data_IF_648815784578
#
_entry.id   IF_648815784578
#
_cell.length_a   1.000
_cell.length_b   1.000
_cell.length_c   1.000
_cell.angle_alpha   90.00
_cell.angle_beta   90.00
_cell.angle_gamma   90.00
#
_symmetry.space_group_name_H-M   'P 1'
#
loop_
_entity.id
_entity.type
_entity.pdbx_description
1 polymer ?
#
# COMPACT_ATOMS: atom_id res chain seq x y z
N UNK A 1 2.63 12.78 15.72
CA UNK A 1 3.63 11.45 14.92
C UNK A 1 3.39 11.77 13.48
N UNK A 2 1.91 11.28 13.14
CA UNK A 2 1.11 11.26 11.76
C UNK A 2 0.36 12.10 11.29
N UNK A 3 0.10 13.28 12.73
CA UNK A 3 -1.12 14.09 12.34
C UNK A 3 -1.03 15.07 11.23
N UNK A 4 0.41 15.92 11.81
CA UNK A 4 0.78 17.03 10.33
C UNK A 4 0.43 16.67 8.95
N UNK A 5 0.98 14.69 9.04
CA UNK A 5 0.97 14.54 7.34
C UNK A 5 -0.62 13.88 6.78
N UNK A 6 -1.29 13.52 7.60
CA UNK A 6 -2.71 13.16 7.66
C UNK A 6 -3.53 14.72 7.55
N UNK A 7 -3.20 15.42 8.36
CA UNK A 7 -3.88 17.01 7.97
C UNK A 7 -3.60 17.65 6.72
N UNK A 8 -2.30 17.00 6.34
CA UNK A 8 -2.08 18.20 4.66
C UNK A 8 -2.22 16.37 3.60
N UNK A 9 -3.45 15.75 3.64
CA UNK A 9 -4.28 14.54 2.89
C UNK A 9 -2.96 13.34 2.60
N UNK A 10 -1.67 13.33 3.73
CA UNK A 10 -1.26 11.90 3.39
C UNK A 10 -1.95 10.47 4.22
N UNK A 11 -1.41 9.48 4.15
CA UNK A 11 -1.74 8.31 4.72
C UNK A 11 -1.08 7.66 5.22
N UNK A 12 -1.42 6.87 6.54
CA UNK A 12 -0.43 5.98 7.30
C UNK A 12 -0.89 4.10 6.71
N UNK A 13 0.18 3.70 6.05
CA UNK A 13 0.04 2.63 6.36
C UNK A 13 1.01 1.22 6.99
N UNK A 14 0.45 0.21 7.53
CA UNK A 14 1.12 -0.03 8.28
C UNK A 14 1.27 -1.74 8.22
N UNK A 15 2.38 -2.11 8.49
CA UNK A 15 3.55 -3.73 7.64
C UNK A 15 3.13 -4.50 9.66
N UNK A 16 2.62 -5.51 9.04
CA UNK A 16 2.16 -6.42 11.00
C UNK A 16 3.24 -7.68 10.57
N UNK A 17 4.17 -8.00 11.49
CA UNK A 17 5.07 -9.12 11.48
C UNK A 17 4.63 -9.94 12.62
N UNK A 18 3.16 -11.09 12.43
CA UNK A 18 3.03 -12.06 13.41
C UNK A 18 3.78 -12.71 13.79
N UNK A 19 4.09 -12.83 15.13
CA UNK A 19 5.20 -13.81 16.02
C UNK A 19 6.33 -13.13 16.13
N UNK A 20 6.60 -12.10 15.69
CA UNK A 20 7.83 -11.32 15.60
C UNK A 20 8.56 -9.86 16.42
N UNK A 21 7.75 -10.18 17.93
CA UNK A 21 7.74 -9.37 18.57
C UNK A 21 9.27 -9.46 19.33
N UNK A 22 9.63 -10.93 19.65
CA UNK A 22 11.10 -10.82 19.74
C UNK A 22 12.13 -11.75 19.05
N UNK A 23 11.70 -11.36 17.68
CA UNK A 23 12.80 -11.90 16.78
C UNK A 23 13.66 -10.51 15.94
N UNK A 24 13.15 -9.63 16.63
CA UNK A 24 13.88 -7.94 16.38
C UNK A 24 14.59 -7.60 17.19
N UNK A 25 15.91 -7.43 17.17
CA UNK A 25 16.61 -6.61 17.70
C UNK A 25 16.64 -5.26 17.81
N UNK A 26 16.89 -4.45 18.87
CA UNK A 26 17.02 -2.98 18.95
C UNK A 26 17.53 -2.69 17.70
N UNK A 27 18.51 -3.18 17.56
CA UNK A 27 20.00 -2.86 15.83
C UNK A 27 19.10 -3.13 15.02
N UNK A 28 18.66 -4.05 14.61
CA UNK A 28 17.69 -4.22 13.84
C UNK A 28 16.78 -3.44 13.42
N UNK A 29 15.71 -2.90 14.27
CA UNK A 29 14.76 -1.89 14.20
C UNK A 29 15.64 -0.63 13.75
N UNK A 30 16.36 -0.39 14.53
CA UNK A 30 17.19 1.01 13.98
C UNK A 30 18.25 0.66 12.72
N UNK A 31 18.47 -0.10 12.35
CA UNK A 31 18.34 -0.32 10.63
C UNK A 31 17.70 0.18 9.82
N UNK A 32 16.62 -0.58 10.10
CA UNK A 32 14.81 -0.42 9.31
C UNK A 32 14.82 1.02 9.25
N UNK A 33 15.00 1.54 10.60
CA UNK A 33 14.70 3.32 10.55
C UNK A 33 15.28 3.88 9.87
N UNK A 34 16.73 3.42 9.52
CA UNK A 34 17.79 4.35 8.42
C UNK A 34 17.59 4.12 7.29
N UNK A 35 16.90 2.29 6.99
CA UNK A 35 16.93 2.13 5.42
C UNK A 35 15.42 2.58 5.12
N UNK A 36 14.70 3.34 6.47
CA UNK A 36 13.14 4.22 5.78
C UNK A 36 13.86 5.23 5.30
N UNK A 37 14.52 5.97 5.90
CA UNK A 37 15.19 7.50 5.41
C UNK A 37 16.09 7.57 4.14
N UNK A 38 17.21 6.81 4.20
CA UNK A 38 17.80 7.05 2.80
C UNK A 38 17.62 6.18 1.81
N UNK A 39 16.49 5.15 1.76
CA UNK A 39 16.36 4.18 0.88
C UNK A 39 14.70 4.66 0.49
N UNK A 40 13.94 4.53 1.42
CA UNK A 40 12.37 4.77 1.00
C UNK A 40 12.37 6.74 0.99
N UNK A 41 13.18 7.37 1.61
CA UNK A 41 12.96 8.95 1.28
C UNK A 41 11.66 9.29 2.45
N UNK A 42 11.85 8.36 3.73
CA UNK A 42 10.61 8.79 4.62
C UNK A 42 11.48 10.04 5.23
N UNK A 43 10.25 10.16 6.45
CA UNK A 43 10.85 11.55 7.71
C UNK A 43 11.10 10.28 8.99
N UNK A 44 11.02 9.08 8.90
CA UNK A 44 11.07 8.31 9.71
C UNK A 44 10.76 7.18 9.21
N UNK A 45 10.69 5.78 10.73
CA UNK A 45 9.72 5.16 10.66
C UNK A 45 9.23 4.74 12.64
N UNK A 46 8.00 4.88 12.18
CA UNK A 46 7.06 4.52 13.18
C UNK A 46 7.37 2.81 13.58
N UNK A 47 6.99 2.39 14.84
CA UNK A 47 6.79 1.29 15.22
C UNK A 47 6.38 0.83 16.93
N UNK A 48 5.38 -0.39 16.86
CA UNK A 48 5.56 -0.56 18.09
C UNK A 48 5.34 -2.32 18.42
N UNK A 49 6.25 -2.57 19.05
CA UNK A 49 6.16 -3.94 19.39
C UNK A 49 5.39 -4.82 20.60
N UNK A 50 4.43 -5.62 20.46
CA UNK A 50 3.36 -6.36 20.95
C UNK A 50 4.08 -7.57 21.54
N UNK A 51 5.02 -7.50 22.48
CA UNK A 51 5.18 -8.23 23.45
C UNK A 51 4.60 -8.12 24.94
N UNK A 52 4.68 -8.70 26.05
CA UNK A 52 4.08 -8.63 27.24
C UNK A 52 3.52 -7.12 27.31
N UNK A 53 4.11 -6.25 27.27
CA UNK A 53 3.81 -4.88 26.91
C UNK A 53 4.04 -4.58 26.18
N UNK A 54 3.48 -3.27 25.19
CA UNK A 54 3.84 -2.01 23.90
C UNK A 54 4.31 -1.37 24.31
N UNK A 55 5.64 -1.30 23.09
CA UNK A 55 6.92 -0.79 22.75
C UNK A 55 7.18 -0.06 21.83
N UNK A 56 7.73 0.55 21.80
CA UNK A 56 7.95 1.62 20.66
C UNK A 56 7.67 3.09 20.57
N UNK A 57 8.18 3.62 19.90
CA UNK A 57 8.04 4.90 20.01
C UNK A 57 6.19 5.60 19.56
N UNK A 58 5.68 5.07 19.11
CA UNK A 58 4.26 4.84 18.77
C UNK A 58 3.42 4.70 19.77
N UNK A 59 3.22 3.60 20.60
CA UNK A 59 3.09 3.22 21.81
C UNK A 59 3.37 4.42 22.58
N UNK A 60 3.82 4.74 22.62
CA UNK A 60 4.41 5.74 24.07
C UNK A 60 3.69 7.42 23.95
N UNK A 61 2.84 7.05 22.44
CA UNK A 61 2.23 8.53 22.14
C UNK A 61 0.46 7.68 22.60
N UNK A 62 -0.20 6.84 22.21
CA UNK A 62 -0.95 6.27 22.17
C UNK A 62 -1.42 6.16 23.53
N UNK A 63 -2.96 5.95 23.54
CA UNK A 63 -3.67 5.73 25.11
C UNK A 63 -4.06 4.63 24.64
N UNK A 64 -4.25 3.49 26.48
CA UNK A 64 -4.39 2.46 26.55
C UNK A 64 -5.47 1.73 25.58
N UNK A 65 -6.63 2.48 25.27
CA UNK A 65 -7.58 1.64 24.68
C UNK A 65 -6.91 1.72 23.18
N UNK A 66 -6.31 2.84 22.29
CA UNK A 66 -6.13 2.71 20.99
C UNK A 66 -5.14 1.57 21.20
N UNK A 67 -3.99 1.33 21.95
CA UNK A 67 -3.11 0.41 22.06
C UNK A 67 -3.78 -0.95 21.98
N UNK A 68 -4.59 -1.09 22.78
CA UNK A 68 -5.81 -2.59 23.11
C UNK A 68 -5.80 -2.98 22.19
N UNK A 69 -7.08 -1.85 21.01
CA UNK A 69 -7.36 -1.95 19.55
C UNK A 69 -6.08 -2.40 18.11
N UNK A 70 -5.11 -2.17 18.27
CA UNK A 70 -4.17 -1.95 18.12
C UNK A 70 -3.76 -3.48 18.30
N UNK A 71 -3.10 -3.74 18.75
CA UNK A 71 -3.10 -5.30 19.69
C UNK A 71 -4.11 -6.34 19.08
N UNK A 72 -5.19 -6.28 18.98
CA UNK A 72 -6.45 -6.96 18.76
C UNK A 72 -6.17 -7.20 17.17
N UNK A 73 -6.18 -6.42 16.32
CA UNK A 73 -5.59 -6.03 14.87
C UNK A 73 -4.17 -6.60 14.76
N UNK A 74 -3.05 -6.75 15.48
CA UNK A 74 -1.99 -6.67 15.50
C UNK A 74 -1.70 -8.44 15.21
N UNK A 75 -1.97 -8.88 16.91
CA UNK A 75 -1.83 -10.09 17.52
C UNK A 75 -1.48 -10.17 18.68
N UNK A 76 -1.04 -11.00 19.46
CA UNK A 76 -0.37 -10.84 19.98
C UNK A 76 1.66 -11.50 19.63
N UNK A 77 2.10 -10.98 20.43
CA UNK A 77 3.84 -11.57 19.82
C UNK A 77 4.14 -11.05 18.50
N UNK A 78 3.47 -9.51 18.06
CA UNK A 78 3.70 -9.07 16.85
C UNK A 78 4.52 -8.11 16.98
N UNK A 79 5.23 -7.35 15.45
CA UNK A 79 5.92 -6.28 15.17
C UNK A 79 4.77 -5.72 14.69
N UNK A 80 4.55 -4.07 14.67
CA UNK A 80 3.76 -3.22 13.58
C UNK A 80 4.58 -1.71 13.02
N UNK A 81 5.52 -1.86 12.33
CA UNK A 81 5.86 -0.72 11.46
C UNK A 81 5.09 0.18 10.60
N UNK A 82 5.29 1.15 11.12
CA UNK A 82 4.23 2.25 10.38
C UNK A 82 4.81 3.46 9.17
N UNK A 83 4.65 3.28 8.17
CA UNK A 83 4.65 3.69 6.76
C UNK A 83 4.10 5.27 6.70
N UNK A 84 4.77 6.65 6.55
CA UNK A 84 3.68 7.20 7.00
C UNK A 84 3.96 8.86 5.26
N UNK A 85 3.32 9.02 4.32
CA UNK A 85 3.95 9.99 3.81
C UNK A 85 2.02 9.95 2.45
N UNK A 86 2.37 10.98 1.33
CA UNK A 86 1.25 11.06 0.56
C UNK A 86 0.74 9.09 -0.01
N UNK A 87 -0.26 9.43 -0.15
CA UNK A 87 -0.83 8.03 -0.38
C UNK A 87 -0.23 7.15 -1.45
N UNK A 88 0.27 7.27 -2.69
CA UNK A 88 1.08 6.70 -3.66
C UNK A 88 2.68 6.26 -3.23
N UNK A 89 3.40 7.22 -2.77
CA UNK A 89 4.57 7.11 -1.89
C UNK A 89 4.29 6.62 -0.80
N UNK A 90 3.36 6.92 0.01
CA UNK A 90 3.33 5.76 1.47
C UNK A 90 3.19 4.57 1.34
N UNK A 91 2.51 3.81 0.13
CA UNK A 91 2.15 2.86 -0.29
C UNK A 91 3.29 1.91 -1.05
N UNK A 92 3.69 2.43 -2.13
CA UNK A 92 5.28 1.89 -2.59
C UNK A 92 6.19 2.08 -1.20
N UNK A 93 6.55 2.64 -0.56
CA UNK A 93 7.67 2.86 0.36
C UNK A 93 6.91 1.92 1.50
N UNK A 94 5.69 1.71 2.21
CA UNK A 94 5.20 -0.01 2.97
C UNK A 94 5.38 -1.31 1.65
N UNK A 95 5.65 -1.70 0.76
CA UNK A 95 5.73 -2.17 -0.34
C UNK A 95 7.20 -3.07 -0.30
N UNK A 96 8.36 -1.85 -0.50
CA UNK A 96 9.47 -1.90 0.12
C UNK A 96 9.78 -2.37 0.95
N UNK A 97 8.97 -1.64 2.11
CA UNK A 97 9.61 -2.23 3.40
C UNK A 97 9.09 -3.82 3.69
N UNK A 98 8.01 -3.99 3.33
CA UNK A 98 7.60 -5.36 3.48
C UNK A 98 8.46 -6.49 2.71
N UNK A 99 9.27 -6.33 1.68
CA UNK A 99 9.55 -7.05 0.59
C UNK A 99 11.14 -7.19 1.73
N UNK A 100 11.58 -5.65 1.94
CA UNK A 100 13.26 -5.57 2.79
C UNK A 100 12.80 -6.97 4.12
N UNK A 101 11.73 -6.46 4.82
CA UNK A 101 11.52 -7.15 6.44
C UNK A 101 10.93 -9.02 6.19
N UNK A 102 10.68 -9.27 4.52
CA UNK A 102 10.53 -10.87 4.52
C UNK A 102 11.66 -11.37 4.16
N UNK A 103 12.65 -11.09 3.20
CA UNK A 103 14.24 -11.51 2.57
C UNK A 103 14.87 -11.54 3.79
N UNK A 104 15.20 -9.75 4.93
CA UNK A 104 15.67 -9.92 5.96
C UNK A 104 15.69 -11.01 7.25
N UNK A 105 14.68 -11.23 6.93
CA UNK A 105 13.94 -12.63 8.19
C UNK A 105 14.03 -13.67 7.46
N UNK A 106 14.49 -14.01 6.36
CA UNK A 106 14.11 -15.48 5.53
C UNK A 106 12.61 -15.61 5.89
N UNK A 107 11.57 -14.97 5.75
CA UNK A 107 10.16 -15.39 5.31
C UNK A 107 9.66 -15.92 4.04
N UNK A 108 10.79 -15.35 2.77
CA UNK A 108 10.43 -15.97 1.52
C UNK A 108 11.15 -17.33 1.36
N UNK A 109 9.90 -17.76 1.22
CA UNK A 109 10.44 -19.42 0.51
C UNK A 109 10.32 -19.50 -1.02
N UNK A 110 12.12 -20.13 -1.14
CA UNK A 110 11.47 -19.58 -2.83
C UNK A 110 10.81 -20.87 -3.96
N UNK A 111 10.19 -21.77 -3.07
CA UNK A 111 9.50 -22.69 -3.00
C UNK A 111 8.45 -22.67 -3.28
N UNK A 112 7.65 -21.68 -2.59
CA UNK A 112 6.07 -21.44 -2.18
C UNK A 112 5.87 -20.30 -3.54
N UNK A 113 4.92 -21.13 -4.19
CA UNK A 113 3.93 -20.28 -5.14
C UNK A 113 2.81 -19.72 -4.80
N UNK A 114 2.86 -18.06 -4.34
CA UNK A 114 1.94 -17.38 -3.90
C UNK A 114 1.16 -16.53 -4.88
N UNK A 115 0.11 -16.84 -5.52
CA UNK A 115 -0.65 -15.81 -6.49
C UNK A 115 -1.67 -15.45 -5.57
N UNK A 116 -1.39 -13.99 -6.51
CA UNK A 116 -2.59 -13.06 -6.35
C UNK A 116 -3.16 -11.82 -7.80
N UNK A 117 -4.52 -11.81 -7.73
CA UNK A 117 -4.77 -10.71 -8.52
C UNK A 117 -4.57 -9.45 -8.08
N UNK A 118 -4.22 -8.58 -9.00
CA UNK A 118 -4.22 -7.16 -9.00
C UNK A 118 -5.43 -6.62 -9.90
N UNK A 119 -6.48 -6.05 -9.62
CA UNK A 119 -8.00 -5.77 -10.17
C UNK A 119 -7.89 -4.46 -9.86
N UNK A 120 -9.14 -3.46 -10.95
CA UNK A 120 -9.82 -2.56 -10.43
C UNK A 120 -8.42 -1.44 -11.03
N UNK A 121 -7.91 -1.18 -11.76
CA UNK A 121 -6.93 0.05 -12.14
C UNK A 121 -7.85 0.64 -12.39
N UNK A 122 -6.77 1.98 -12.04
CA UNK A 122 -7.58 3.77 -12.39
C UNK A 122 -7.61 3.55 -13.62
N UNK A 123 -8.63 3.79 -15.05
CA UNK A 123 -9.23 4.20 -16.26
C UNK A 123 -8.35 5.66 -16.60
N UNK A 124 -8.33 6.66 -15.90
CA UNK A 124 -7.35 7.90 -15.96
C UNK A 124 -5.99 7.77 -14.92
N UNK A 125 -5.34 8.58 -15.39
CA UNK A 125 -4.33 9.73 -14.36
C UNK A 125 -4.12 10.81 -14.75
N UNK A 126 -4.03 11.70 -13.64
CA UNK A 126 -3.73 13.10 -14.37
C UNK A 126 -2.30 13.08 -15.20
N UNK A 127 -2.46 13.77 -16.38
CA UNK A 127 -1.26 14.33 -17.32
C UNK A 127 -0.80 15.48 -17.05
N UNK A 128 0.28 15.18 -16.29
CA UNK A 128 1.41 16.49 -15.65
C UNK A 128 1.94 17.12 -16.68
N UNK A 129 1.97 16.84 -17.96
CA UNK A 129 2.14 17.77 -19.21
C UNK A 129 1.20 18.71 -19.78
N UNK A 130 0.04 17.99 -19.54
CA UNK A 130 -1.28 19.06 -19.97
C UNK A 130 -2.06 18.98 -18.54
N UNK A 131 -1.64 20.36 -17.15
CA UNK A 131 -1.97 21.10 -16.45
C UNK A 131 -2.82 19.37 -15.96
N UNK A 132 -2.75 18.42 -15.67
CA UNK A 132 -3.70 17.59 -15.00
C UNK A 132 -4.65 17.24 -15.97
N UNK A 133 -5.06 17.10 -17.22
CA UNK A 133 -5.94 16.60 -17.60
C UNK A 133 -6.15 14.81 -17.65
N UNK A 134 -7.71 14.55 -17.36
CA UNK A 134 -6.99 12.65 -17.73
C UNK A 134 -6.10 12.30 -18.91
N UNK A 135 -5.71 11.50 -18.58
CA UNK A 135 -5.16 10.83 -20.00
C UNK A 135 -5.39 9.21 -19.31
N UNK A 136 -5.21 8.47 -20.41
CA UNK A 136 -5.60 6.75 -20.09
C UNK A 136 -4.38 6.15 -19.16
N UNK A 137 -5.04 5.36 -18.25
CA UNK A 137 -3.21 5.10 -17.26
C UNK A 137 -2.78 3.72 -18.22
N UNK A 138 -3.62 2.85 -19.03
CA UNK A 138 -3.09 1.90 -20.09
C UNK A 138 -3.59 1.71 -21.00
N UNK A 139 -4.75 0.88 -20.68
CA UNK A 139 -5.04 0.40 -22.40
C UNK A 139 -6.63 0.82 -22.68
N UNK A 140 -6.59 1.95 -23.96
CA UNK A 140 -8.10 2.72 -23.87
C UNK A 140 -8.82 2.12 -24.20
N UNK A 141 -9.13 0.82 -24.73
CA UNK A 141 -10.28 -0.03 -25.20
C UNK A 141 -10.51 -1.29 -24.08
N UNK A 142 -10.05 -1.05 -22.96
CA UNK A 142 -10.59 -1.76 -21.83
C UNK A 142 -12.05 -1.10 -20.84
N UNK A 143 -12.48 -1.83 -20.94
CA UNK A 143 -14.29 -1.60 -20.43
C UNK A 143 -13.93 -0.64 -18.87
N UNK A 144 -14.58 0.63 -18.88
CA UNK A 144 -14.51 1.47 -17.53
C UNK A 144 -15.50 0.88 -16.92
N UNK A 145 -15.24 0.47 -15.97
CA UNK A 145 -16.04 0.00 -14.07
C UNK A 145 -17.54 1.27 -14.28
N UNK A 146 -17.94 1.77 -15.45
CA UNK A 146 -18.80 3.12 -14.88
C UNK A 146 -20.07 2.68 -15.95
N UNK A 147 -21.16 3.21 -15.86
CA UNK A 147 -22.31 3.27 -16.91
C UNK A 147 -21.96 4.38 -17.39
N UNK A 148 -23.22 4.65 -18.35
CA UNK A 148 -22.89 6.29 -19.49
C UNK A 148 -22.90 7.17 -18.98
N UNK A 149 -23.73 7.32 -17.75
CA UNK A 149 -24.29 8.13 -17.21
C UNK A 149 -23.21 9.13 -15.97
N UNK A 150 -22.48 7.27 -15.24
CA UNK A 150 -20.70 8.07 -14.34
C UNK A 150 -19.93 8.72 -15.47
N UNK A 151 -19.80 8.04 -16.47
CA UNK A 151 -18.92 8.46 -17.87
C UNK A 151 -18.90 10.27 -17.78
N UNK A 152 -20.38 10.57 -18.04
CA UNK A 152 -20.62 12.01 -18.42
C UNK A 152 -20.91 12.52 -16.70
N UNK A 153 -20.83 12.17 -15.44
CA UNK A 153 -20.88 13.15 -14.17
C UNK A 153 -20.12 13.01 -13.35
N UNK A 154 -19.31 11.70 -13.39
CA UNK A 154 -18.15 11.12 -12.38
C UNK A 154 -17.09 12.31 -12.83
N UNK A 155 -15.51 12.46 -11.73
CA UNK A 155 -14.51 12.63 -11.68
C UNK A 155 -13.92 11.29 -12.89
N UNK A 156 -13.23 11.74 -13.99
CA UNK A 156 -12.92 10.54 -14.28
C UNK A 156 -11.51 9.79 -13.77
N UNK A 157 -11.09 10.89 -13.02
CA UNK A 157 -9.92 9.78 -12.28
C UNK A 157 -10.57 9.09 -10.94
N UNK A 158 -11.53 9.00 -11.31
CA UNK A 158 -12.40 8.20 -9.89
C UNK A 158 -13.14 6.70 -10.67
N UNK A 159 -12.82 6.74 -11.88
CA UNK A 159 -13.29 5.90 -12.85
C UNK A 159 -12.34 4.71 -12.52
N UNK A 160 -12.98 3.23 -12.50
CA UNK A 160 -12.20 2.10 -12.96
C UNK A 160 -11.80 1.60 -14.15
N UNK A 161 -10.80 0.57 -14.35
CA UNK A 161 -10.63 -0.36 -15.50
C UNK A 161 -11.06 -1.59 -15.20
N UNK A 162 -12.08 -2.21 -15.60
CA UNK A 162 -12.09 -3.70 -15.63
C UNK A 162 -10.83 -4.58 -16.34
N UNK A 163 -9.47 -4.10 -15.49
CA UNK A 163 -8.31 -4.87 -15.94
C UNK A 163 -7.38 -5.83 -15.06
N UNK A 164 -6.95 -6.20 -14.82
CA UNK A 164 -6.40 -7.38 -13.95
C UNK A 164 -4.93 -7.66 -14.43
N UNK A 165 -4.09 -7.80 -13.13
CA UNK A 165 -2.76 -8.63 -13.59
C UNK A 165 -2.98 -9.86 -12.73
N UNK A 166 -2.45 -10.87 -13.08
CA UNK A 166 -2.11 -12.32 -12.14
C UNK A 166 -0.68 -12.37 -11.96
N UNK A 167 -0.37 -11.96 -10.59
CA UNK A 167 1.04 -11.78 -9.44
C UNK A 167 1.40 -13.24 -9.04
N UNK A 168 2.48 -13.15 -9.18
CA UNK A 168 2.94 -14.84 -8.71
C UNK A 168 4.28 -14.29 -8.21
N UNK A 169 4.66 -14.25 -6.78
CA UNK A 169 5.27 -14.01 -5.75
C UNK A 169 5.99 -12.74 -6.12
N UNK A 170 5.24 -11.83 -6.31
CA UNK A 170 5.84 -10.60 -6.45
C UNK A 170 6.15 -10.16 -8.08
N UNK A 171 5.80 -10.93 -8.68
CA UNK A 171 6.16 -10.79 -10.20
C UNK A 171 5.01 -10.79 -10.80
N UNK A 172 4.62 -10.20 -11.89
CA UNK A 172 3.60 -10.54 -13.02
C UNK A 172 3.78 -11.49 -13.84
N UNK A 173 2.94 -12.33 -14.02
CA UNK A 173 3.04 -13.08 -15.14
C UNK A 173 2.02 -13.36 -15.95
N UNK A 174 0.46 -12.63 -15.67
CA UNK A 174 0.02 -11.91 -17.08
C UNK A 174 -1.19 -11.20 -16.84
N UNK A 175 -1.13 -10.37 -17.48
CA UNK A 175 -2.37 -9.41 -17.10
C UNK A 175 -3.58 -9.46 -18.42
N UNK A 176 -4.28 -8.70 -18.22
CA UNK A 176 -5.67 -8.84 -19.42
C UNK A 176 -6.79 -7.88 -19.09
N UNK A 177 -7.91 -7.71 -19.77
CA UNK A 177 -9.25 -6.85 -19.46
C UNK A 177 -10.33 -7.16 -19.84
N UNK A 178 -11.42 -6.56 -19.55
CA UNK A 178 -12.81 -7.01 -20.57
C UNK A 178 -12.82 -5.73 -21.63
N UNK A 179 -12.70 -6.36 -22.53
CA UNK A 179 -12.51 -4.92 -23.82
C UNK A 179 -13.71 -4.37 -23.87
N UNK A 180 -14.00 -3.00 -24.27
CA UNK A 180 -14.95 -1.87 -24.22
C UNK A 180 -15.67 -2.21 -25.27
N UNK A 181 -17.03 -3.35 -25.34
CA UNK A 181 -17.89 -3.52 -26.27
C UNK A 181 -19.03 -2.99 -26.97
N UNK A 182 -18.90 -1.62 -25.97
CA UNK A 182 -20.11 -0.94 -25.96
C UNK A 182 -19.40 0.46 -27.13
N UNK A 183 -20.20 0.56 -28.22
CA UNK A 183 -19.90 1.77 -28.87
C UNK A 183 -20.15 3.34 -28.10
N UNK A 184 -20.97 3.85 -27.89
CA UNK A 184 -21.60 4.68 -27.06
C UNK A 184 -20.46 4.92 -25.79
N UNK A 185 -19.79 4.05 -25.02
CA UNK A 185 -19.01 4.30 -24.47
C UNK A 185 -17.30 4.67 -24.91
N UNK A 186 -17.46 3.96 -26.01
CA UNK A 186 -16.29 4.22 -26.99
C UNK A 186 -15.83 5.38 -27.05
N UNK A 187 -17.16 5.87 -27.65
CA UNK A 187 -16.92 7.30 -28.51
C UNK A 187 -17.14 9.16 -27.00
N UNK A 188 -16.83 8.33 -26.04
CA UNK A 188 -16.65 9.15 -24.77
C UNK A 188 -15.68 9.53 -24.23
#
# INVERSE_FOLDING_TARGET
>A
MFASAIEAGGSVRAINLKGYADKLSRKDIDKLGEYAVKELGLGGLGYIVFADEAKGPVAKKLDAARIAKLREIAGDNSSLFFVCDMAEPASKAAGKLRNKLGADLGLVNPRDFAFCWVESFPFFEPDEDRGGAPKFTHNPFSFPMATLEELNTKNPLEIKAAQFDMVLNGAEICSGGLRNFNPEVMLK
#
